data_IF_360291585043
#
_entry.id   IF_360291585043
#
_cell.length_a   1.000
_cell.length_b   1.000
_cell.length_c   1.000
_cell.angle_alpha   90.00
_cell.angle_beta   90.00
_cell.angle_gamma   90.00
#
_symmetry.space_group_name_H-M   'P 1'
#
loop_
_entity.id
_entity.type
_entity.pdbx_description
1 polymer ?
#
# COMPACT_ATOMS: atom_id res chain seq x y z
N UNK A 1 -9.95 22.75 17.68
CA UNK A 1 -8.50 22.85 17.01
C UNK A 1 -8.02 21.38 16.62
N UNK A 2 -8.42 21.47 15.20
CA UNK A 2 -8.46 20.14 14.36
C UNK A 2 -6.99 19.92 13.10
N UNK A 3 -6.42 21.60 12.96
CA UNK A 3 -5.56 21.22 12.15
C UNK A 3 -4.53 20.66 11.52
N UNK A 4 -3.98 20.10 13.18
CA UNK A 4 -2.90 19.61 13.46
C UNK A 4 -2.39 18.30 13.11
N UNK A 5 -3.57 17.33 13.19
CA UNK A 5 -3.42 15.94 12.38
C UNK A 5 -2.70 15.68 10.49
N UNK A 6 -4.13 16.63 10.60
CA UNK A 6 -4.43 17.19 8.83
C UNK A 6 -2.75 17.29 8.29
N UNK A 7 -2.20 18.42 8.51
CA UNK A 7 -1.06 18.59 8.12
C UNK A 7 0.01 17.77 7.77
N UNK A 8 0.35 17.17 9.53
CA UNK A 8 0.86 15.45 9.53
C UNK A 8 1.29 14.30 8.69
N UNK A 9 -0.19 14.40 8.38
CA UNK A 9 -0.58 13.24 7.24
C UNK A 9 -0.37 13.77 5.67
N UNK A 10 -0.36 15.06 5.77
CA UNK A 10 -0.68 15.23 4.13
C UNK A 10 1.53 15.62 3.88
N UNK A 11 2.15 16.17 4.62
CA UNK A 11 3.95 16.22 4.96
C UNK A 11 4.08 14.51 4.26
N UNK A 12 3.64 13.69 5.41
CA UNK A 12 4.14 12.21 4.99
C UNK A 12 3.21 11.51 3.80
N UNK A 13 2.26 11.83 3.62
CA UNK A 13 1.92 11.77 2.01
C UNK A 13 3.12 12.21 0.56
N UNK A 14 3.30 13.46 1.28
CA UNK A 14 4.24 14.02 -0.05
C UNK A 14 5.88 13.65 -0.44
N UNK A 15 6.43 13.37 0.83
CA UNK A 15 7.65 12.38 1.24
C UNK A 15 8.01 11.24 0.34
N UNK A 16 7.08 10.32 0.61
CA UNK A 16 5.86 9.33 0.27
C UNK A 16 6.26 9.16 -1.42
N UNK A 17 5.76 10.03 -2.12
CA UNK A 17 4.99 9.76 -3.44
C UNK A 17 6.53 11.02 -4.56
N UNK A 18 7.65 10.86 -3.28
CA UNK A 18 9.02 11.99 -4.26
C UNK A 18 9.69 10.85 -4.73
N UNK A 19 9.93 9.33 -4.80
CA UNK A 19 10.69 9.05 -5.15
C UNK A 19 10.78 8.14 -6.59
N UNK A 20 9.92 8.31 -7.24
CA UNK A 20 9.74 7.68 -8.77
C UNK A 20 10.93 8.08 -9.57
N UNK A 21 12.02 7.75 -9.50
CA UNK A 21 13.12 7.92 -10.29
C UNK A 21 12.10 7.02 -12.11
N UNK A 22 12.07 8.17 -12.74
CA UNK A 22 12.23 7.72 -14.22
C UNK A 22 13.38 7.50 -14.67
N UNK A 23 12.97 6.04 -14.99
CA UNK A 23 14.50 5.52 -15.56
C UNK A 23 14.58 5.75 -17.22
N UNK A 24 15.24 6.39 -17.59
CA UNK A 24 15.20 7.00 -19.15
C UNK A 24 15.15 5.62 -19.82
N UNK A 25 14.68 5.03 -20.85
CA UNK A 25 15.37 3.95 -22.00
C UNK A 25 15.97 4.25 -22.68
N UNK A 26 17.12 4.13 -22.85
CA UNK A 26 17.90 4.08 -24.16
C UNK A 26 17.25 3.15 -25.49
N UNK A 27 17.53 3.26 -26.64
CA UNK A 27 17.18 1.89 -27.31
C UNK A 27 18.06 1.01 -26.86
N UNK A 28 17.88 0.22 -26.97
CA UNK A 28 19.25 -1.40 -27.16
C UNK A 28 18.59 -2.15 -27.35
N UNK A 29 19.44 -2.65 -28.02
CA UNK A 29 19.26 -4.22 -29.03
C UNK A 29 18.83 -5.12 -28.43
N UNK A 30 17.31 -5.26 -28.66
CA UNK A 30 16.95 -6.52 -28.00
C UNK A 30 17.24 -7.21 -26.37
N UNK A 31 16.24 -8.11 -25.95
CA UNK A 31 16.05 -8.45 -24.55
C UNK A 31 17.78 -9.29 -24.54
N UNK A 32 18.26 -8.40 -23.23
CA UNK A 32 19.69 -9.28 -22.65
C UNK A 32 19.71 -10.75 -22.97
N UNK A 33 20.53 -11.12 -23.57
CA UNK A 33 20.66 -12.88 -23.18
C UNK A 33 20.90 -13.95 -22.35
N UNK A 34 21.77 -12.96 -21.80
CA UNK A 34 21.77 -13.28 -20.29
C UNK A 34 20.40 -13.69 -19.43
N UNK A 35 20.47 -14.23 -18.32
CA UNK A 35 19.05 -14.03 -17.38
C UNK A 35 20.03 -13.44 -16.38
N UNK A 36 18.98 -12.28 -15.91
CA UNK A 36 19.79 -11.60 -14.63
C UNK A 36 20.02 -12.70 -13.30
N UNK A 37 21.39 -12.38 -13.06
CA UNK A 37 21.45 -12.98 -11.76
C UNK A 37 20.37 -13.62 -10.48
N UNK A 38 20.67 -14.34 -9.83
CA UNK A 38 19.47 -14.12 -8.78
C UNK A 38 20.08 -12.91 -7.87
N UNK A 39 18.88 -12.56 -7.17
CA UNK A 39 18.67 -11.25 -6.61
C UNK A 39 19.62 -11.84 -5.40
N UNK A 40 20.22 -10.90 -4.26
CA UNK A 40 20.88 -11.27 -3.16
C UNK A 40 19.82 -11.85 -2.07
N UNK A 41 20.39 -12.35 -1.15
CA UNK A 41 19.37 -13.14 -0.35
C UNK A 41 19.24 -11.49 0.73
N UNK A 42 19.73 -10.86 1.03
CA UNK A 42 18.96 -9.27 2.18
C UNK A 42 18.33 -8.91 1.23
N UNK A 43 17.88 -8.95 -0.18
CA UNK A 43 16.66 -8.24 -0.61
C UNK A 43 15.70 -9.22 -0.29
N UNK A 44 15.32 -10.57 -0.43
CA UNK A 44 14.42 -10.72 0.29
C UNK A 44 14.18 -10.91 1.15
N UNK A 45 14.89 -10.73 2.25
CA UNK A 45 14.41 -10.50 3.72
C UNK A 45 13.98 -9.28 3.98
N UNK A 46 14.35 -8.35 2.99
CA UNK A 46 14.22 -6.80 2.85
C UNK A 46 12.49 -6.71 2.60
N UNK A 47 12.39 -7.23 2.04
CA UNK A 47 11.43 -7.19 1.02
C UNK A 47 10.46 -7.84 2.09
N UNK A 48 10.50 -9.19 2.51
CA UNK A 48 9.68 -10.06 3.39
C UNK A 48 9.71 -8.73 4.96
N UNK A 49 10.45 -8.21 5.55
CA UNK A 49 10.10 -7.43 6.80
C UNK A 49 9.43 -6.19 6.30
N UNK A 50 9.45 -5.90 4.82
CA UNK A 50 8.69 -4.26 4.08
C UNK A 50 7.28 -4.83 4.44
N UNK A 51 7.05 -6.29 3.42
CA UNK A 51 5.79 -6.69 3.75
C UNK A 51 4.86 -7.07 5.03
N UNK A 52 5.92 -7.70 6.29
CA UNK A 52 5.28 -8.06 7.52
C UNK A 52 4.72 -6.39 8.05
N UNK A 53 5.76 -5.30 7.87
CA UNK A 53 5.42 -4.43 8.17
C UNK A 53 4.31 -3.72 7.95
N UNK A 54 3.87 -3.50 6.28
CA UNK A 54 2.83 -3.20 6.03
C UNK A 54 1.39 -3.76 6.30
N UNK A 55 1.29 -5.37 6.56
CA UNK A 55 0.37 -5.86 6.70
C UNK A 55 0.13 -5.78 7.89
N UNK A 56 1.00 -5.27 9.21
CA UNK A 56 0.43 -4.91 10.58
C UNK A 56 0.12 -3.68 10.43
N UNK A 57 0.27 -2.89 9.46
CA UNK A 57 0.09 -1.20 9.64
C UNK A 57 -1.31 -1.36 9.20
N UNK A 58 -1.64 -2.00 8.09
CA UNK A 58 -3.45 -2.19 7.33
C UNK A 58 -4.36 -2.83 8.10
N UNK A 59 -3.98 -3.85 9.23
CA UNK A 59 -4.80 -4.36 9.60
C UNK A 59 -4.83 -3.39 11.14
N UNK A 60 -3.96 -2.65 11.48
CA UNK A 60 -4.40 -1.57 12.65
C UNK A 60 -5.40 -0.70 11.77
N UNK A 61 -5.03 0.35 10.72
CA UNK A 61 -6.26 0.39 9.97
C UNK A 61 -7.36 0.24 9.72
N UNK A 62 -7.81 -0.81 9.08
CA UNK A 62 -8.73 -1.95 9.53
C UNK A 62 -9.52 -1.87 10.32
N UNK A 63 -8.89 -1.97 11.90
CA UNK A 63 -9.77 -2.22 13.03
C UNK A 63 -10.22 -0.48 13.13
N UNK A 64 -9.00 -0.02 13.13
CA UNK A 64 -9.54 1.65 13.11
C UNK A 64 -10.85 2.01 12.33
N UNK A 65 -10.25 1.68 11.46
CA UNK A 65 -11.85 1.89 10.26
C UNK A 65 -13.31 1.72 10.66
N UNK A 66 -13.14 0.01 11.33
CA UNK A 66 -14.44 -0.73 11.59
C UNK A 66 -14.57 0.28 13.05
N UNK A 67 -13.70 0.39 14.18
CA UNK A 67 -14.44 1.00 15.14
C UNK A 67 -15.18 2.38 14.74
N UNK A 68 -14.74 2.87 13.57
CA UNK A 68 -15.58 4.49 13.52
C UNK A 68 -16.25 3.92 12.21
N UNK A 69 -16.63 2.99 11.91
CA UNK A 69 -17.71 2.41 10.51
C UNK A 69 -18.31 1.01 10.99
N UNK A 70 -18.69 1.13 12.44
CA UNK A 70 -19.56 -0.26 12.72
C UNK A 70 -20.15 -0.68 11.92
N UNK A 71 -20.17 -2.04 11.66
CA UNK A 71 -21.04 -3.11 10.50
C UNK A 71 -22.44 -2.55 10.77
N UNK A 72 -23.30 -2.07 9.80
CA UNK A 72 -24.70 -1.75 9.62
C UNK A 72 -24.99 -3.40 8.95
N UNK A 73 -25.02 -4.18 9.72
CA UNK A 73 -26.01 -5.85 9.52
C UNK A 73 -27.46 -5.09 9.22
N UNK A 74 -27.66 -4.05 8.23
CA UNK A 74 -28.84 -3.82 7.95
C UNK A 74 -28.98 -5.03 6.87
N UNK A 75 -29.75 -6.00 7.49
CA UNK A 75 -30.69 -7.13 6.58
C UNK A 75 -31.67 -6.07 5.73
N UNK A 76 -30.75 -6.35 4.47
CA UNK A 76 -31.46 -6.18 3.42
C UNK A 76 -33.19 -6.78 3.54
N UNK A 77 -34.09 -5.66 3.56
CA UNK A 77 -35.31 -6.12 3.63
C UNK A 77 -36.26 -7.01 2.30
N UNK A 78 -35.62 -8.35 2.07
CA UNK A 78 -35.69 -8.97 0.77
C UNK A 78 -37.38 -8.64 0.70
N UNK A 79 -37.50 -7.60 -0.20
CA UNK A 79 -39.30 -7.18 -0.32
C UNK A 79 -40.20 -8.07 -0.81
N UNK A 80 -40.23 -9.54 -0.39
CA UNK A 80 -41.83 -9.96 -0.75
C UNK A 80 -42.74 -9.34 -0.68
N UNK A 81 -43.04 -8.23 -1.50
CA UNK A 81 -44.34 -7.86 -2.14
C UNK A 81 -44.91 -9.47 -2.27
N UNK A 82 -45.74 -9.55 -1.62
CA UNK A 82 -47.19 -10.92 -2.35
C UNK A 82 -48.22 -9.84 -3.17
#
# INVERSE_FOLDING_TARGET
>A
MQRRPILAIAVALTLLLGATGAAAVQPADGPPNDMPDPVPEFVADLLGAITDFLGSVLEAIGEAVRTVTPGDDAAVPNGTSE
#
